data_IF_132293993024
#
_entry.id   IF_132293993024
#
_cell.length_a   1.000
_cell.length_b   1.000
_cell.length_c   1.000
_cell.angle_alpha   90.00
_cell.angle_beta   90.00
_cell.angle_gamma   90.00
#
_symmetry.space_group_name_H-M   'P 1'
#
loop_
_entity.id
_entity.type
_entity.pdbx_description
1 polymer ?
#
# COMPACT_ATOMS: atom_id res chain seq x y z
N UNK A 1 33.16 54.60 -34.40
CA UNK A 1 31.88 54.48 -35.14
C UNK A 1 31.64 53.51 -36.47
N UNK A 2 31.41 52.49 -35.56
CA UNK A 2 31.01 50.96 -36.01
C UNK A 2 29.20 50.89 -36.55
N UNK A 3 28.58 50.01 -37.57
CA UNK A 3 27.34 50.30 -37.98
C UNK A 3 26.83 48.99 -37.50
N UNK A 4 25.73 49.10 -36.76
CA UNK A 4 24.74 48.32 -36.22
C UNK A 4 24.26 46.92 -37.24
N UNK A 5 24.56 45.59 -36.94
CA UNK A 5 23.48 44.43 -37.70
C UNK A 5 23.12 44.05 -36.78
N UNK A 6 22.06 43.98 -37.10
CA UNK A 6 20.71 43.03 -36.33
C UNK A 6 20.43 41.86 -36.45
N UNK A 7 20.80 41.10 -35.10
CA UNK A 7 20.65 39.85 -35.13
C UNK A 7 19.20 39.55 -34.72
N UNK A 8 18.11 39.19 -35.09
CA UNK A 8 16.69 39.06 -34.80
C UNK A 8 16.95 37.60 -33.93
N UNK A 9 17.07 37.34 -32.72
CA UNK A 9 16.97 36.63 -31.12
C UNK A 9 15.16 36.56 -31.54
N UNK A 10 14.63 35.48 -32.37
CA UNK A 10 12.99 34.80 -32.06
C UNK A 10 13.41 34.37 -30.99
N UNK A 11 12.38 35.11 -29.74
CA UNK A 11 12.20 34.27 -28.33
C UNK A 11 11.12 33.30 -28.65
N UNK A 12 11.18 32.46 -28.43
CA UNK A 12 10.84 31.00 -27.84
C UNK A 12 9.49 31.46 -26.89
N UNK A 13 8.00 31.53 -27.12
CA UNK A 13 7.27 31.44 -25.92
C UNK A 13 7.49 30.55 -25.18
N UNK A 14 7.57 30.77 -23.91
CA UNK A 14 7.20 29.91 -22.59
C UNK A 14 6.05 29.06 -22.90
N UNK A 15 5.82 27.88 -22.43
CA UNK A 15 4.87 26.82 -22.36
C UNK A 15 4.15 27.84 -20.96
N UNK A 16 2.59 27.59 -20.95
CA UNK A 16 2.22 28.34 -20.18
C UNK A 16 2.21 27.30 -18.57
N UNK A 17 2.49 28.27 -17.58
CA UNK A 17 2.64 27.53 -15.78
C UNK A 17 1.55 26.99 -15.88
N UNK A 18 2.05 25.40 -15.53
CA UNK A 18 0.63 24.05 -15.37
C UNK A 18 0.19 24.82 -14.46
N UNK A 19 -0.96 24.74 -13.92
CA UNK A 19 -2.05 25.14 -12.53
C UNK A 19 -1.47 23.80 -12.10
N UNK A 20 -1.19 24.26 -10.46
CA UNK A 20 -0.29 23.64 -9.70
C UNK A 20 -1.71 22.72 -9.11
N UNK A 21 -1.49 21.49 -9.23
CA UNK A 21 -2.13 20.37 -8.91
C UNK A 21 -2.86 20.54 -7.54
N UNK A 22 -4.01 21.00 -7.03
CA UNK A 22 -4.50 20.91 -6.18
C UNK A 22 -3.64 20.49 -4.41
N UNK A 23 -3.24 21.78 -4.11
CA UNK A 23 -2.59 21.85 -2.90
C UNK A 23 -3.87 22.58 -2.38
N UNK A 24 -4.94 21.81 -1.29
CA UNK A 24 -5.65 22.10 -0.87
C UNK A 24 -5.28 22.99 0.50
N UNK A 25 -5.42 24.30 0.20
CA UNK A 25 -5.27 25.47 0.89
C UNK A 25 -6.69 25.16 1.56
N UNK A 26 -6.55 25.13 3.69
CA UNK A 26 -8.06 25.17 4.05
C UNK A 26 -7.98 26.80 4.28
N UNK A 27 -9.19 27.22 4.16
CA UNK A 27 -10.10 28.03 4.50
C UNK A 27 -10.60 28.14 5.82
N UNK A 28 -9.82 28.94 6.71
CA UNK A 28 -9.99 29.42 8.23
C UNK A 28 -11.58 29.39 8.18
N UNK A 29 -12.51 28.78 9.02
CA UNK A 29 -14.07 28.61 9.00
C UNK A 29 -15.10 27.93 8.44
N UNK A 30 -14.34 26.66 8.29
CA UNK A 30 -15.30 25.87 8.48
C UNK A 30 -14.66 24.48 9.70
N UNK A 31 -15.38 24.47 10.71
CA UNK A 31 -14.75 23.44 11.52
C UNK A 31 -15.65 22.53 11.15
N UNK A 32 -15.29 21.41 10.16
CA UNK A 32 -15.88 20.01 10.25
C UNK A 32 -15.81 19.09 11.23
N UNK A 33 -17.15 19.64 11.64
CA UNK A 33 -17.37 18.72 13.38
C UNK A 33 -17.04 17.31 13.50
N UNK A 34 -16.58 16.47 14.18
CA UNK A 34 -16.07 15.38 14.30
C UNK A 34 -17.06 14.88 14.92
N UNK A 35 -18.37 14.31 13.96
CA UNK A 35 -19.46 13.96 14.51
C UNK A 35 -19.63 12.58 14.60
N UNK A 36 -20.99 12.45 14.70
CA UNK A 36 -21.26 10.90 15.26
C UNK A 36 -20.76 9.83 14.07
N UNK A 37 -21.01 10.70 12.50
CA UNK A 37 -20.85 10.01 11.62
C UNK A 37 -19.47 9.25 10.95
N UNK A 38 -18.62 10.07 11.38
CA UNK A 38 -17.08 10.14 11.42
C UNK A 38 -16.35 8.87 12.49
N UNK A 39 -17.05 8.94 13.74
CA UNK A 39 -16.68 7.89 14.77
C UNK A 39 -17.58 6.34 14.10
N UNK A 40 -18.55 5.94 13.73
CA UNK A 40 -19.25 5.34 12.88
C UNK A 40 -18.25 4.14 12.07
N UNK A 41 -17.88 5.34 11.18
CA UNK A 41 -16.92 5.10 10.09
C UNK A 41 -15.43 4.71 10.42
N UNK A 42 -15.07 5.12 11.41
CA UNK A 42 -13.57 5.11 11.91
C UNK A 42 -13.66 3.63 12.64
N UNK A 43 -14.81 3.46 13.70
CA UNK A 43 -14.99 2.16 14.39
C UNK A 43 -15.28 1.03 13.44
N UNK A 44 -15.61 1.30 11.90
CA UNK A 44 -15.74 0.44 11.13
C UNK A 44 -13.87 -0.27 10.61
N UNK A 45 -13.15 0.91 10.74
CA UNK A 45 -11.99 0.76 10.01
C UNK A 45 -11.02 0.50 11.35
N UNK A 46 -11.46 0.19 12.53
CA UNK A 46 -10.78 -0.41 13.69
C UNK A 46 -11.41 -1.60 13.79
N UNK A 47 -12.25 -2.52 13.60
CA UNK A 47 -12.94 -3.75 13.00
C UNK A 47 -12.14 -4.29 12.22
N UNK A 48 -12.27 -4.10 11.19
CA UNK A 48 -11.73 -4.66 9.71
C UNK A 48 -10.79 -4.36 9.44
N UNK A 49 -10.09 -3.25 9.81
CA UNK A 49 -8.57 -2.69 9.48
C UNK A 49 -8.51 -2.44 7.83
N UNK A 50 -8.91 -3.29 6.57
CA UNK A 50 -8.91 -3.51 5.31
C UNK A 50 -10.58 -3.42 5.15
N UNK A 51 -10.72 -2.57 3.99
CA UNK A 51 -12.40 -2.24 3.62
C UNK A 51 -12.49 -2.43 2.49
N UNK A 52 -13.16 -3.12 1.33
CA UNK A 52 -13.11 -2.88 0.15
C UNK A 52 -14.62 -1.86 -0.36
N UNK A 53 -13.81 -0.96 -1.19
CA UNK A 53 -14.82 -0.24 -1.78
C UNK A 53 -16.38 -0.19 -2.42
N UNK A 54 -16.57 -1.44 -2.36
CA UNK A 54 -18.02 -1.91 -2.71
C UNK A 54 -18.92 -2.27 -1.02
N UNK A 55 -17.56 -2.41 -0.20
CA UNK A 55 -18.48 -2.58 1.13
C UNK A 55 -18.36 -1.36 2.19
N UNK A 56 -17.34 -0.74 1.54
CA UNK A 56 -17.25 0.61 2.37
C UNK A 56 -18.10 1.67 1.63
N UNK A 57 -18.64 1.57 0.39
CA UNK A 57 -20.29 2.36 -0.17
C UNK A 57 -20.78 1.76 0.59
N UNK A 58 -21.29 0.43 0.57
CA UNK A 58 -22.63 0.20 1.49
C UNK A 58 -22.64 0.09 3.42
N UNK A 59 -21.41 1.02 3.85
CA UNK A 59 -21.66 1.16 4.99
C UNK A 59 -21.32 2.60 5.26
N UNK A 60 -20.76 3.29 4.63
CA UNK A 60 -21.31 5.11 4.16
C UNK A 60 -22.89 5.19 3.87
N UNK A 61 -23.07 4.27 2.66
CA UNK A 61 -24.80 4.43 2.78
C UNK A 61 -25.67 4.07 3.99
N UNK A 62 -25.19 3.05 4.98
CA UNK A 62 -25.91 2.94 5.94
C UNK A 62 -25.59 4.00 7.33
N UNK A 63 -24.48 4.23 7.43
CA UNK A 63 -24.32 5.36 7.86
C UNK A 63 -24.74 6.66 8.33
N UNK A 64 -24.73 6.91 6.48
CA UNK A 64 -25.86 8.41 6.48
C UNK A 64 -27.04 8.46 6.48
N UNK A 65 -27.78 7.20 6.58
CA UNK A 65 -28.97 6.61 6.94
C UNK A 65 -29.25 7.17 8.47
N UNK A 66 -28.48 6.72 8.99
CA UNK A 66 -28.19 6.20 10.45
C UNK A 66 -28.62 7.91 11.09
N UNK A 67 -27.22 9.07 10.42
CA UNK A 67 -26.56 9.59 11.18
C UNK A 67 -27.44 11.11 10.30
N UNK A 68 -28.85 10.51 9.43
CA UNK A 68 -29.35 11.43 8.48
C UNK A 68 -28.41 12.71 7.78
N UNK A 69 -27.23 12.24 7.24
CA UNK A 69 -26.18 13.24 6.81
C UNK A 69 -26.03 12.49 5.21
N UNK A 70 -25.54 13.16 4.64
CA UNK A 70 -25.36 13.10 2.80
C UNK A 70 -23.87 13.29 2.75
N UNK A 71 -22.80 12.38 2.87
CA UNK A 71 -21.65 13.06 2.69
C UNK A 71 -20.99 11.84 1.82
N UNK A 72 -20.37 12.24 0.69
CA UNK A 72 -19.87 11.29 -0.11
C UNK A 72 -18.25 10.52 0.44
N UNK A 73 -17.91 9.51 0.02
CA UNK A 73 -16.84 9.06 0.31
C UNK A 73 -15.68 9.71 0.75
N UNK A 74 -15.45 9.93 -0.64
CA UNK A 74 -13.93 11.45 -0.29
C UNK A 74 -14.28 12.35 0.67
N UNK A 75 -14.95 12.91 0.84
CA UNK A 75 -15.36 13.70 1.65
C UNK A 75 -14.60 12.86 3.30
N UNK A 76 -15.74 11.76 3.19
CA UNK A 76 -15.47 11.41 4.73
C UNK A 76 -14.46 11.01 4.90
N UNK A 77 -13.15 10.70 3.97
CA UNK A 77 -12.05 10.22 4.29
C UNK A 77 -11.40 11.42 3.95
N UNK A 78 -11.25 12.45 3.50
CA UNK A 78 -10.63 13.73 3.62
C UNK A 78 -11.25 14.06 5.27
N UNK A 79 -12.18 14.28 6.00
CA UNK A 79 -12.20 14.81 6.82
C UNK A 79 -11.95 14.19 7.75
N UNK A 80 -11.80 12.73 7.43
CA UNK A 80 -11.27 12.00 8.80
C UNK A 80 -9.67 11.86 8.56
N UNK A 81 -9.23 11.96 7.30
CA UNK A 81 -7.78 11.90 7.68
C UNK A 81 -7.34 13.43 8.23
N UNK A 82 -7.77 14.55 8.01
CA UNK A 82 -7.17 15.92 8.27
C UNK A 82 -7.01 15.75 9.90
N UNK A 83 -7.71 14.95 10.81
CA UNK A 83 -7.65 14.45 12.17
C UNK A 83 -6.87 13.52 12.40
N UNK A 84 -7.04 12.34 11.82
CA UNK A 84 -6.75 11.06 12.48
C UNK A 84 -5.10 11.23 12.48
N UNK A 85 -4.51 11.96 11.25
CA UNK A 85 -3.14 12.34 10.68
C UNK A 85 -2.22 12.57 12.14
N UNK A 86 -2.69 13.48 12.91
CA UNK A 86 -2.56 13.85 14.17
C UNK A 86 -1.99 12.96 15.39
N UNK A 87 -2.45 11.74 15.27
CA UNK A 87 -2.38 11.02 16.02
C UNK A 87 -1.73 9.35 15.36
N UNK A 88 -1.12 10.11 14.12
CA UNK A 88 0.09 9.12 13.31
C UNK A 88 -0.88 8.20 12.67
N UNK A 89 -2.29 8.02 12.41
CA UNK A 89 -2.45 7.52 11.62
C UNK A 89 -3.68 7.95 10.17
N UNK A 90 -3.87 7.08 9.15
CA UNK A 90 -4.07 7.40 8.06
C UNK A 90 -5.13 6.17 7.30
N UNK A 91 -6.14 7.01 6.53
CA UNK A 91 -6.36 5.84 5.89
C UNK A 91 -6.56 6.07 4.24
N UNK A 92 -5.81 5.14 3.54
CA UNK A 92 -5.30 4.93 2.30
C UNK A 92 -6.08 4.22 1.31
N UNK A 93 -6.52 4.83 0.32
CA UNK A 93 -6.93 3.89 -0.82
C UNK A 93 -5.74 3.20 -1.40
N UNK A 94 -6.16 1.77 -1.70
CA UNK A 94 -5.25 0.49 -2.13
C UNK A 94 -5.31 -0.22 -3.25
N UNK A 95 -4.80 0.43 -4.75
CA UNK A 95 -4.96 -0.71 -5.61
C UNK A 95 -4.52 -1.61 -5.75
N UNK A 96 -5.43 -2.85 -4.87
CA UNK A 96 -5.19 -4.04 -5.33
C UNK A 96 -5.77 -5.06 -5.94
N UNK A 97 -5.15 -6.18 -7.02
CA UNK A 97 -5.95 -7.21 -7.88
C UNK A 97 -7.01 -6.45 -8.92
N UNK A 98 -6.74 -4.97 -9.45
CA UNK A 98 -8.10 -4.33 -10.02
C UNK A 98 -9.36 -4.07 -9.12
N UNK A 99 -9.32 -3.97 -7.86
CA UNK A 99 -10.16 -3.54 -6.62
C UNK A 99 -9.69 -2.40 -6.27
N UNK A 100 -10.10 -1.57 -5.48
CA UNK A 100 -9.87 -0.53 -4.68
C UNK A 100 -10.41 -0.81 -3.18
N UNK A 101 -9.36 -1.14 -2.26
CA UNK A 101 -9.66 -1.39 -1.30
C UNK A 101 -9.13 0.14 -0.31
N UNK A 102 -9.78 0.16 0.81
CA UNK A 102 -9.47 1.27 1.93
C UNK A 102 -8.88 0.70 3.11
N UNK A 103 -7.66 1.11 3.65
CA UNK A 103 -6.86 0.31 5.18
C UNK A 103 -6.68 2.03 5.48
N UNK A 104 -6.89 1.53 7.29
CA UNK A 104 -6.17 2.33 7.81
C UNK A 104 -5.26 2.09 8.25
N UNK A 105 -3.51 2.57 7.77
CA UNK A 105 -2.34 2.62 8.49
C UNK A 105 -2.14 3.33 9.34
N UNK A 106 -1.37 2.79 10.09
CA UNK A 106 -0.14 3.47 11.23
C UNK A 106 0.85 4.10 10.67
N UNK A 107 0.59 5.48 11.18
CA UNK A 107 1.90 6.61 10.46
C UNK A 107 3.50 6.45 11.57
N UNK A 108 2.56 6.37 12.68
CA UNK A 108 3.73 6.26 13.68
C UNK A 108 4.43 4.78 13.42
N UNK A 109 5.91 4.78 13.66
CA UNK A 109 6.81 3.70 13.22
C UNK A 109 7.07 2.65 14.11
N UNK A 110 6.11 2.61 15.57
CA UNK A 110 6.45 1.57 16.44
C UNK A 110 5.10 0.87 16.29
N UNK A 111 5.17 0.71 15.25
CA UNK A 111 3.87 -0.89 15.18
C UNK A 111 5.27 -1.46 15.88
N UNK A 112 6.72 -1.76 16.30
CA UNK A 112 6.88 -2.99 17.00
C UNK A 112 6.42 -2.83 18.38
N UNK A 113 5.87 -1.64 19.17
CA UNK A 113 5.61 -1.73 20.31
C UNK A 113 4.52 -2.13 20.52
N UNK A 114 3.48 -2.25 19.59
CA UNK A 114 2.09 -3.04 19.07
C UNK A 114 2.21 -4.44 18.95
N UNK A 115 3.04 -4.73 18.28
CA UNK A 115 3.41 -6.30 18.32
C UNK A 115 3.81 -6.95 19.29
N UNK A 116 4.83 -6.29 20.32
CA UNK A 116 5.62 -6.19 21.80
C UNK A 116 4.02 -6.36 22.47
N UNK A 117 2.82 -5.91 22.27
CA UNK A 117 1.71 -6.07 23.60
C UNK A 117 0.74 -6.78 22.68
N UNK A 118 0.90 -7.92 21.61
CA UNK A 118 -0.29 -8.56 21.25
C UNK A 118 0.52 -10.28 20.80
N UNK A 119 1.28 -10.40 20.90
CA UNK A 119 2.41 -11.08 20.97
C UNK A 119 3.46 -11.75 21.29
N UNK A 120 3.53 -12.71 22.12
CA UNK A 120 4.42 -13.42 23.02
C UNK A 120 6.09 -13.26 22.47
N UNK A 121 7.39 -13.30 23.18
CA UNK A 121 8.44 -12.87 23.08
C UNK A 121 8.88 -14.01 21.68
N UNK A 122 8.36 -14.88 21.60
CA UNK A 122 8.61 -16.30 21.02
C UNK A 122 7.54 -15.70 19.56
N UNK A 123 6.84 -15.58 19.23
CA UNK A 123 5.94 -14.95 18.39
C UNK A 123 6.93 -13.70 17.88
N UNK A 124 7.03 -12.83 18.41
CA UNK A 124 7.95 -11.92 18.06
C UNK A 124 9.31 -12.21 17.44
N UNK A 125 9.71 -13.05 17.91
CA UNK A 125 11.14 -13.41 17.25
C UNK A 125 10.30 -14.13 16.09
N UNK A 126 10.04 -15.07 15.59
CA UNK A 126 9.30 -15.84 14.52
C UNK A 126 9.08 -14.71 13.80
N UNK A 127 7.81 -14.11 13.88
CA UNK A 127 7.85 -13.17 12.55
C UNK A 127 9.01 -11.95 12.21
N UNK A 128 9.58 -11.80 13.27
CA UNK A 128 10.80 -11.13 12.56
C UNK A 128 11.87 -11.68 12.08
N UNK A 129 11.69 -13.14 12.07
CA UNK A 129 13.00 -13.96 11.24
C UNK A 129 11.94 -14.16 10.16
N UNK A 130 10.94 -14.20 9.66
CA UNK A 130 9.85 -14.50 8.26
C UNK A 130 10.38 -12.99 7.48
N UNK A 131 10.11 -11.48 8.32
CA UNK A 131 10.40 -10.19 7.72
C UNK A 131 12.29 -10.53 7.04
N UNK A 132 12.85 -10.88 7.77
CA UNK A 132 13.99 -10.71 7.54
C UNK A 132 14.45 -11.38 6.30
N UNK A 133 13.98 -12.78 6.18
CA UNK A 133 13.96 -13.41 5.18
C UNK A 133 12.75 -12.72 3.76
N UNK A 134 11.95 -12.62 3.81
CA UNK A 134 11.30 -11.26 2.79
C UNK A 134 12.26 -10.59 2.35
N UNK A 135 12.97 -9.47 3.25
CA UNK A 135 14.01 -8.48 2.87
C UNK A 135 15.40 -9.49 2.22
N UNK A 136 15.52 -10.35 2.35
CA UNK A 136 16.97 -10.94 2.26
C UNK A 136 16.29 -10.98 0.50
N UNK A 137 14.89 -11.55 0.65
CA UNK A 137 14.94 -12.48 -0.75
C UNK A 137 14.08 -11.63 -1.81
N UNK A 138 13.11 -10.62 -1.20
CA UNK A 138 12.10 -9.55 -2.05
C UNK A 138 11.33 -10.37 -2.50
N UNK A 139 11.06 -11.75 -2.66
CA UNK A 139 10.12 -12.78 -3.35
C UNK A 139 9.18 -13.45 -2.17
N UNK A 140 8.03 -13.77 -2.74
CA UNK A 140 7.15 -14.72 -1.80
C UNK A 140 7.69 -15.65 -1.09
N UNK A 141 7.59 -16.40 0.17
CA UNK A 141 8.03 -17.12 0.96
C UNK A 141 7.53 -18.12 0.46
N UNK A 142 7.78 -19.82 0.44
CA UNK A 142 6.98 -21.28 0.77
C UNK A 142 7.20 -21.54 2.01
N UNK A 143 6.10 -21.83 2.36
CA UNK A 143 5.37 -22.34 3.69
C UNK A 143 6.52 -23.30 4.40
N UNK A 144 7.28 -24.44 3.44
CA UNK A 144 8.32 -25.24 4.18
C UNK A 144 9.27 -24.02 4.78
N UNK A 145 10.01 -22.96 3.93
CA UNK A 145 10.97 -22.12 4.28
C UNK A 145 10.66 -21.43 5.31
N UNK A 146 9.08 -21.17 5.89
CA UNK A 146 9.05 -20.59 6.80
C UNK A 146 8.91 -21.32 8.06
N UNK A 147 8.07 -22.39 7.84
CA UNK A 147 8.25 -23.33 9.13
C UNK A 147 9.50 -23.54 9.69
N UNK A 148 10.72 -24.27 8.43
CA UNK A 148 11.75 -24.38 8.86
C UNK A 148 12.56 -23.23 9.78
N UNK A 149 12.47 -22.28 9.46
CA UNK A 149 13.08 -20.73 10.60
C UNK A 149 12.74 -21.29 12.05
N UNK A 150 11.23 -21.62 12.16
CA UNK A 150 10.87 -21.82 13.47
C UNK A 150 11.30 -22.98 14.08
N UNK A 151 11.72 -24.27 13.64
CA UNK A 151 12.63 -25.13 13.80
C UNK A 151 13.54 -24.88 14.16
N UNK A 152 14.30 -24.48 13.51
CA UNK A 152 16.11 -24.22 13.45
C UNK A 152 16.88 -23.02 14.28
N UNK A 153 15.73 -21.95 14.16
CA UNK A 153 16.08 -20.85 14.80
C UNK A 153 15.38 -20.74 16.27
N UNK A 154 13.87 -21.08 16.44
CA UNK A 154 13.35 -20.92 17.30
C UNK A 154 13.01 -22.05 18.22
N UNK A 155 13.60 -23.98 17.88
CA UNK A 155 13.71 -25.09 18.15
C UNK A 155 12.38 -25.44 18.61
N UNK A 156 10.97 -24.97 17.75
CA UNK A 156 10.05 -24.99 18.02
C UNK A 156 9.64 -26.48 17.15
N UNK A 157 8.17 -26.83 17.70
CA UNK A 157 7.40 -28.02 16.50
C UNK A 157 6.77 -27.63 15.66
N UNK A 158 7.34 -28.24 14.15
CA UNK A 158 6.77 -27.68 13.02
C UNK A 158 4.97 -27.03 12.93
N UNK A 159 3.97 -27.83 13.60
CA UNK A 159 2.93 -27.78 14.42
C UNK A 159 2.79 -26.25 15.28
N UNK A 160 3.70 -26.08 16.00
CA UNK A 160 3.52 -24.61 16.75
C UNK A 160 3.63 -23.43 15.70
N UNK A 161 5.20 -23.62 14.88
CA UNK A 161 5.26 -22.66 13.86
C UNK A 161 4.22 -22.43 12.72
N UNK A 162 3.62 -24.01 12.35
CA UNK A 162 1.85 -23.60 11.49
C UNK A 162 0.99 -23.05 12.49
N UNK A 163 0.85 -23.08 13.32
CA UNK A 163 0.20 -22.16 14.17
C UNK A 163 -0.02 -20.79 14.67
N UNK A 164 1.66 -20.42 14.65
CA UNK A 164 1.59 -19.12 14.75
C UNK A 164 1.49 -18.76 13.34
N UNK A 165 2.33 -19.12 11.97
CA UNK A 165 1.82 -18.48 10.72
C UNK A 165 -0.01 -18.44 10.47
N UNK A 166 -0.57 -19.50 11.04
CA UNK A 166 -1.83 -19.10 10.77
C UNK A 166 -2.87 -17.84 11.63
N UNK A 167 -1.76 -17.63 12.76
CA UNK A 167 -2.74 -16.54 13.50
C UNK A 167 -1.70 -15.31 12.86
N UNK A 168 -0.76 -14.91 12.11
CA UNK A 168 -0.26 -13.56 11.46
C UNK A 168 -1.09 -13.98 10.21
N UNK A 169 -2.00 -14.92 9.76
CA UNK A 169 -2.88 -14.99 8.64
C UNK A 169 -3.66 -14.08 9.28
N UNK A 170 -4.53 -14.65 9.74
CA UNK A 170 -6.00 -14.07 10.34
C UNK A 170 -5.18 -12.71 11.10
N UNK A 171 -4.98 -12.79 11.76
CA UNK A 171 -4.54 -11.07 12.00
C UNK A 171 -4.14 -10.54 10.92
N UNK A 172 -4.15 -10.74 10.15
CA UNK A 172 -3.72 -10.12 8.46
C UNK A 172 -2.72 -9.06 8.09
N UNK A 173 -1.32 -10.05 9.06
CA UNK A 173 -0.15 -9.55 8.57
C UNK A 173 0.53 -10.08 7.48
N UNK A 174 0.06 -11.40 7.29
CA UNK A 174 0.61 -12.40 6.20
C UNK A 174 -0.81 -12.88 5.38
N UNK A 175 -0.88 -13.05 3.82
CA UNK A 175 -1.51 -14.05 3.66
C UNK A 175 -1.24 -14.84 2.52
N UNK A 176 -1.45 -15.65 1.42
CA UNK A 176 -0.64 -16.32 0.71
C UNK A 176 -1.34 -15.73 -0.71
N UNK A 177 -0.48 -16.24 -1.64
CA UNK A 177 -0.30 -15.53 -3.35
C UNK A 177 -1.89 -16.11 -4.03
N UNK A 178 -2.04 -15.49 -4.91
CA UNK A 178 -2.99 -16.09 -6.01
C UNK A 178 -2.90 -17.38 -6.22
N UNK A 179 -1.79 -18.30 -6.28
CA UNK A 179 -1.74 -19.37 -6.66
C UNK A 179 -1.70 -20.32 -5.63
N UNK A 180 -1.66 -19.56 -4.42
CA UNK A 180 -1.15 -20.30 -3.03
C UNK A 180 0.00 -21.01 -2.58
N UNK A 181 0.48 -21.24 -3.66
CA UNK A 181 2.18 -21.80 -3.44
C UNK A 181 3.22 -20.72 -2.51
N UNK A 182 2.97 -19.86 -2.55
CA UNK A 182 3.58 -18.50 -1.27
C UNK A 182 3.05 -17.67 -0.67
N UNK A 183 3.51 -17.72 0.43
CA UNK A 183 3.21 -16.75 1.49
C UNK A 183 3.77 -15.05 1.56
N UNK A 184 3.27 -14.53 1.57
CA UNK A 184 3.37 -12.67 1.35
C UNK A 184 3.22 -11.75 2.07
N UNK A 185 3.59 -10.35 2.74
CA UNK A 185 2.79 -9.40 3.52
C UNK A 185 1.70 -9.20 2.93
N UNK A 186 0.69 -8.79 3.92
CA UNK A 186 -0.36 -8.87 3.47
C UNK A 186 -0.35 -7.05 3.16
N UNK A 187 -1.11 -6.09 2.43
CA UNK A 187 -1.49 -5.27 2.25
C UNK A 187 -1.36 -4.12 3.61
N UNK A 188 -1.79 -4.37 4.77
CA UNK A 188 -1.61 -4.46 5.76
C UNK A 188 -0.36 -4.49 6.23
N UNK A 189 0.29 -5.43 6.37
CA UNK A 189 1.98 -5.81 6.36
C UNK A 189 3.32 -4.93 5.69
N UNK A 190 2.71 -4.59 4.07
CA UNK A 190 3.10 -3.69 3.52
C UNK A 190 3.22 -2.16 3.99
N UNK A 191 2.17 -1.84 4.49
CA UNK A 191 2.23 -0.83 4.62
C UNK A 191 2.91 -0.12 5.95
N UNK A 192 2.21 -0.59 6.99
CA UNK A 192 2.51 -0.55 8.55
C UNK A 192 4.29 -1.25 8.94
N UNK A 193 4.71 -2.08 8.12
CA UNK A 193 5.92 -2.55 8.40
C UNK A 193 6.89 -1.66 6.90
N UNK A 194 6.78 -0.97 6.07
CA UNK A 194 7.06 -0.50 5.00
C UNK A 194 8.37 0.33 5.45
N UNK A 195 8.78 1.25 6.65
CA UNK A 195 10.09 1.38 6.93
C UNK A 195 10.95 0.07 7.36
N UNK A 196 10.50 -1.11 7.32
CA UNK A 196 11.46 -1.84 7.84
C UNK A 196 11.84 -3.13 6.42
N UNK A 197 10.91 -2.60 5.37
CA UNK A 197 11.12 -3.59 4.10
C UNK A 197 11.73 -2.44 3.09
N UNK A 198 13.06 -2.01 3.82
CA UNK A 198 14.40 -1.60 2.97
C UNK A 198 14.78 -2.47 1.89
N UNK A 199 14.89 -2.11 0.64
CA UNK A 199 15.73 -2.79 -0.74
C UNK A 199 14.09 -4.09 -1.59
N UNK A 200 12.86 -4.04 -0.87
CA UNK A 200 12.01 -4.68 -1.81
C UNK A 200 11.49 -3.46 -2.61
N UNK A 201 11.51 -3.63 -4.40
CA UNK A 201 11.23 -2.61 -5.13
C UNK A 201 10.18 -2.31 -5.36
N UNK A 202 10.07 -0.75 -5.60
CA UNK A 202 8.39 -0.33 -5.62
C UNK A 202 7.72 -0.62 -7.12
N UNK A 203 6.29 -0.56 -7.43
CA UNK A 203 5.79 -0.52 -8.74
C UNK A 203 6.11 0.53 -9.54
N UNK A 204 6.25 0.74 -10.36
CA UNK A 204 6.87 1.63 -11.45
C UNK A 204 5.93 2.34 -11.95
N UNK A 205 4.48 2.03 -11.26
CA UNK A 205 3.18 3.13 -12.09
C UNK A 205 2.65 3.38 -10.90
N UNK A 206 2.38 2.78 -10.08
CA UNK A 206 1.86 3.29 -8.83
C UNK A 206 2.57 3.45 -7.53
N UNK A 207 3.70 3.34 -7.43
CA UNK A 207 4.81 4.11 -6.47
C UNK A 207 4.90 3.04 -5.25
N UNK A 208 3.94 1.96 -4.82
CA UNK A 208 3.65 1.54 -4.18
C UNK A 208 4.82 0.14 -4.03
N UNK A 209 4.97 -0.17 -3.00
CA UNK A 209 5.99 -1.38 -2.45
C UNK A 209 5.22 -2.78 -3.61
N UNK A 210 6.43 -3.08 -4.02
CA UNK A 210 5.94 -4.53 -5.12
C UNK A 210 6.84 -5.43 -4.51
N UNK A 211 6.09 -6.67 -3.96
CA UNK A 211 6.76 -7.59 -3.38
C UNK A 211 7.16 -9.10 -4.71
N UNK A 212 7.91 -9.62 -5.32
CA UNK A 212 8.24 -9.84 -6.37
C UNK A 212 7.90 -11.45 -6.31
N UNK A 213 6.38 -11.37 -7.14
CA UNK A 213 5.70 -13.04 -7.03
C UNK A 213 5.46 -13.23 -8.60
N UNK A 214 5.53 -14.36 -8.43
CA UNK A 214 5.52 -15.22 -9.72
C UNK A 214 3.87 -14.84 -10.73
N UNK A 215 3.30 -15.17 -9.46
CA UNK A 215 2.04 -14.55 -9.94
C UNK A 215 1.19 -13.17 -9.99
N UNK A 216 1.81 -12.25 -9.16
CA UNK A 216 1.19 -11.13 -8.62
C UNK A 216 1.81 -10.20 -9.06
N UNK A 217 3.25 -10.33 -9.80
CA UNK A 217 4.27 -9.35 -10.29
C UNK A 217 4.84 -9.29 -11.40
N UNK A 218 5.21 -7.97 -12.26
CA UNK A 218 6.07 -8.42 -13.61
C UNK A 218 6.81 -7.56 -13.71
N UNK A 219 7.80 -8.83 -14.23
CA UNK A 219 9.23 -8.13 -14.69
C UNK A 219 9.90 -7.38 -15.49
N UNK A 220 10.48 -6.05 -15.81
CA UNK A 220 11.05 -6.04 -17.23
C UNK A 220 12.24 -7.36 -17.39
N UNK A 221 12.41 -7.60 -18.64
CA UNK A 221 13.83 -8.76 -18.66
C UNK A 221 14.93 -7.86 -18.48
N UNK A 222 14.84 -6.65 -19.32
CA UNK A 222 15.82 -5.86 -18.50
C UNK A 222 16.23 -6.05 -17.29
N UNK A 223 17.44 -6.11 -17.00
CA UNK A 223 18.01 -5.23 -15.59
C UNK A 223 17.72 -4.59 -15.04
N UNK A 224 17.72 -4.47 -13.68
CA UNK A 224 17.30 -3.54 -12.60
C UNK A 224 16.60 -2.06 -13.63
N UNK A 225 15.04 -2.70 -14.52
CA UNK A 225 14.04 -2.01 -14.60
C UNK A 225 12.75 -1.90 -14.19
N UNK A 226 11.74 -2.17 -14.98
CA UNK A 226 10.70 -1.98 -14.23
C UNK A 226 10.10 -3.22 -13.42
N UNK A 227 9.80 -2.70 -12.03
CA UNK A 227 8.62 -3.91 -11.58
C UNK A 227 7.38 -3.31 -11.68
N UNK A 228 6.28 -4.03 -12.05
CA UNK A 228 5.36 -3.45 -11.68
C UNK A 228 4.10 -4.64 -10.67
N UNK A 229 3.24 -4.35 -10.30
CA UNK A 229 2.16 -5.16 -9.29
C UNK A 229 1.79 -5.75 -11.22
N UNK A 230 1.23 -6.79 -11.17
CA UNK A 230 0.41 -7.88 -12.65
C UNK A 230 -1.08 -6.73 -12.63
N UNK A 231 -1.74 -6.25 -11.91
CA UNK A 231 -3.19 -5.42 -11.99
C UNK A 231 -2.62 -4.04 -12.62
N UNK A 232 -1.83 -3.61 -12.26
CA UNK A 232 -0.92 -2.02 -12.38
C UNK A 232 -0.35 -2.39 -14.19
N UNK A 233 0.23 -3.11 -14.61
CA UNK A 233 0.54 -4.18 -15.52
C UNK A 233 -0.61 -4.24 -16.34
N UNK A 234 -1.77 -4.89 -15.90
CA UNK A 234 -2.76 -5.34 -16.95
C UNK A 234 -3.24 -3.81 -17.62
N UNK A 235 -3.60 -3.10 -16.87
CA UNK A 235 -4.43 -1.38 -17.18
C UNK A 235 -3.51 -0.54 -17.84
N UNK A 236 -1.88 -0.74 -18.18
CA UNK A 236 -0.79 -0.33 -18.24
C UNK A 236 -0.77 -0.50 -19.94
N UNK A 237 -0.53 -1.91 -20.02
CA UNK A 237 -0.08 -3.22 -21.54
C UNK A 237 -1.42 -2.60 -22.88
N UNK A 238 -2.81 -3.06 -22.02
CA UNK A 238 -3.91 -2.43 -22.62
C UNK A 238 -3.73 -1.38 -23.38
N UNK A 239 -3.23 0.03 -22.68
CA UNK A 239 -3.17 1.27 -23.15
C UNK A 239 -1.70 1.33 -24.16
N UNK A 240 -0.58 0.62 -23.71
CA UNK A 240 0.43 1.25 -24.38
C UNK A 240 1.06 -0.23 -25.39
N UNK A 241 0.40 -1.29 -25.74
CA UNK A 241 0.88 -2.20 -26.64
C UNK A 241 1.91 -2.93 -25.71
N UNK A 242 1.65 -3.50 -24.87
CA UNK A 242 2.67 -4.19 -24.03
C UNK A 242 4.02 -4.00 -23.77
N UNK A 243 4.07 -2.10 -24.24
CA UNK A 243 5.38 -1.40 -23.68
C UNK A 243 5.51 -1.25 -22.25
N UNK A 244 7.67 -1.48 -21.79
CA UNK A 244 7.85 -1.16 -20.65
C UNK A 244 7.65 0.01 -19.87
N UNK A 245 6.77 0.79 -19.41
CA UNK A 245 6.71 2.19 -18.95
C UNK A 245 8.22 2.90 -19.02
N UNK A 246 9.35 2.19 -18.32
CA UNK A 246 10.67 2.84 -17.78
C UNK A 246 11.55 2.34 -19.97
N UNK A 247 11.63 1.32 -20.50
CA UNK A 247 13.09 1.20 -21.02
C UNK A 247 11.96 1.40 -22.63
N UNK A 248 10.36 1.26 -22.56
CA UNK A 248 9.67 1.20 -24.19
C UNK A 248 10.23 -0.55 -24.64
N UNK A 249 10.87 -1.60 -24.18
CA UNK A 249 11.12 -3.20 -24.49
C UNK A 249 9.67 -3.31 -24.49
N UNK A 250 9.49 -3.97 -25.45
CA UNK A 250 8.05 -5.00 -25.66
C UNK A 250 8.39 -5.97 -24.61
N UNK A 251 6.70 -6.43 -23.68
CA UNK A 251 6.83 -7.22 -22.62
C UNK A 251 6.49 -8.44 -23.36
N UNK A 252 6.53 -9.34 -23.31
CA UNK A 252 6.01 -10.57 -23.39
C UNK A 252 4.85 -10.96 -22.34
N UNK A 253 3.87 -11.39 -22.09
CA UNK A 253 2.33 -11.68 -20.78
C UNK A 253 1.80 -13.11 -21.36
#
# INVERSE_FOLDING_TARGET
MRRSQQSSQSQRPQPPSQPNRNRYEPTEDEEIEYDRQHRLLLDQFTKRRVITTSTLNKLISTINRITEVNISLDNYINSLNSRIIEVGLQIKSLNTDGTNDYILTNLIPDECARFATLYNGDELKFFKLILKLFVETRVGLKKNDILTLGREDLKMKLADADNMLRKFMEDGWLRLSVSKSFTTLSNRGLLDMEPLLEGIPSCTLCHSICVLLEDESVQCPNEDCAVMHSHCAEGWFKANKNKCPTCSTRMDL
#
